data_IF_345963775522
#
_entry.id   IF_345963775522
#
_cell.length_a   1.000
_cell.length_b   1.000
_cell.length_c   1.000
_cell.angle_alpha   90.00
_cell.angle_beta   90.00
_cell.angle_gamma   90.00
#
_symmetry.space_group_name_H-M   'P 1'
#
loop_
_entity.id
_entity.type
_entity.pdbx_description
1 polymer ?
#
# COMPACT_ATOMS: atom_id res chain seq x y z
N UNK A 1 18.15 -11.59 20.89
CA UNK A 1 17.39 -10.70 19.15
C UNK A 1 16.53 -9.65 19.28
N UNK A 2 17.24 -8.98 18.05
CA UNK A 2 16.19 -7.85 17.99
C UNK A 2 14.85 -8.19 17.14
N UNK A 3 13.99 -7.36 17.35
CA UNK A 3 12.91 -7.27 16.42
C UNK A 3 13.02 -7.20 15.00
N UNK A 4 14.36 -6.65 14.57
CA UNK A 4 14.86 -6.99 13.16
C UNK A 4 15.14 -8.16 12.91
N UNK A 5 16.19 -8.70 13.76
CA UNK A 5 16.66 -10.19 13.64
C UNK A 5 15.52 -11.34 13.31
N UNK A 6 14.53 -11.26 14.41
CA UNK A 6 13.34 -12.21 14.54
C UNK A 6 12.31 -11.88 12.96
N UNK A 7 12.44 -10.51 12.26
CA UNK A 7 11.76 -10.42 11.39
C UNK A 7 12.53 -11.14 10.31
N UNK A 8 13.63 -10.81 10.06
CA UNK A 8 14.08 -11.24 8.99
C UNK A 8 14.68 -12.69 8.66
N UNK A 9 14.81 -13.55 9.95
CA UNK A 9 14.77 -14.93 10.17
C UNK A 9 13.03 -15.75 9.41
N UNK A 10 11.85 -14.89 10.24
CA UNK A 10 10.79 -15.21 9.99
C UNK A 10 10.59 -15.12 8.29
N UNK A 11 10.83 -14.17 7.79
CA UNK A 11 11.03 -13.80 6.35
C UNK A 11 11.89 -14.89 5.38
N UNK A 12 13.05 -15.19 5.82
CA UNK A 12 13.95 -16.70 5.11
C UNK A 12 13.43 -18.02 5.37
N UNK A 13 12.36 -18.08 6.38
CA UNK A 13 11.61 -19.21 6.38
C UNK A 13 10.62 -19.36 5.69
N UNK A 14 9.89 -18.14 5.81
CA UNK A 14 8.48 -18.06 4.71
C UNK A 14 8.78 -18.29 3.49
N UNK A 15 9.41 -17.66 2.79
CA UNK A 15 10.68 -17.39 1.62
C UNK A 15 10.84 -19.17 1.02
N UNK A 16 11.53 -19.92 2.40
CA UNK A 16 11.72 -21.08 1.88
C UNK A 16 10.72 -22.57 2.02
N UNK A 17 9.28 -22.11 2.61
CA UNK A 17 8.57 -22.77 2.73
C UNK A 17 7.28 -22.49 1.65
N UNK A 18 7.51 -21.51 0.51
CA UNK A 18 6.55 -20.75 -0.43
C UNK A 18 5.49 -20.33 0.46
N UNK A 19 6.10 -19.82 1.25
CA UNK A 19 4.43 -18.63 2.22
C UNK A 19 5.09 -17.38 2.20
N UNK A 20 5.64 -16.96 0.73
CA UNK A 20 5.41 -15.51 0.82
C UNK A 20 4.59 -14.54 1.23
N UNK A 21 3.30 -14.93 1.32
CA UNK A 21 1.88 -14.08 1.89
C UNK A 21 1.96 -13.89 2.86
N UNK A 22 3.01 -14.48 4.11
CA UNK A 22 3.03 -13.92 5.38
C UNK A 22 3.50 -13.08 5.45
N UNK A 23 4.41 -12.09 4.57
CA UNK A 23 5.42 -11.18 4.41
C UNK A 23 4.74 -9.78 3.82
N UNK A 24 3.97 -10.40 2.51
CA UNK A 24 3.85 -8.92 1.89
C UNK A 24 2.32 -8.14 2.15
N UNK A 25 2.37 -8.34 3.24
CA UNK A 25 1.51 -7.21 4.00
C UNK A 25 0.14 -7.25 3.91
N UNK A 26 -0.52 -8.49 3.26
CA UNK A 26 -1.90 -8.96 2.74
C UNK A 26 -2.05 -10.30 2.57
N UNK A 27 -2.95 -11.22 2.85
CA UNK A 27 -3.16 -12.69 2.65
C UNK A 27 -3.72 -12.55 1.06
N UNK A 28 -3.15 -13.94 0.11
CA UNK A 28 -3.41 -13.48 -1.47
C UNK A 28 -5.09 -13.86 -1.34
N UNK A 29 -5.39 -13.97 -2.51
CA UNK A 29 -6.70 -13.64 -2.96
C UNK A 29 -7.32 -15.19 -2.78
N UNK A 30 -6.57 -16.20 -3.08
CA UNK A 30 -6.94 -17.93 -3.25
C UNK A 30 -7.31 -18.56 -1.72
N UNK A 31 -6.05 -17.66 -0.84
CA UNK A 31 -6.37 -17.76 0.73
C UNK A 31 -7.47 -17.17 1.61
N UNK A 32 -8.33 -16.41 0.78
CA UNK A 32 -9.16 -15.52 1.54
C UNK A 32 -10.40 -16.12 0.88
N UNK A 33 -10.42 -16.74 -0.70
CA UNK A 33 -11.71 -17.93 -1.30
C UNK A 33 -11.58 -18.89 -0.12
N UNK A 34 -10.43 -19.63 0.43
CA UNK A 34 -10.12 -20.70 0.93
C UNK A 34 -11.21 -20.82 2.30
N UNK A 35 -11.00 -19.68 2.78
CA UNK A 35 -11.16 -19.21 4.36
C UNK A 35 -12.54 -18.99 4.30
N UNK A 36 -13.14 -18.25 3.45
CA UNK A 36 -14.73 -17.87 3.37
C UNK A 36 -15.54 -19.36 2.80
N UNK A 37 -14.73 -20.00 2.05
CA UNK A 37 -15.18 -21.51 1.47
C UNK A 37 -15.53 -22.41 3.13
N UNK A 38 -14.85 -22.00 3.90
CA UNK A 38 -14.72 -22.92 4.95
C UNK A 38 -15.96 -22.39 6.09
N UNK A 39 -16.55 -21.14 5.98
CA UNK A 39 -17.15 -20.31 6.35
C UNK A 39 -18.49 -20.57 5.46
N UNK A 40 -19.13 -20.84 4.71
CA UNK A 40 -19.98 -21.91 4.15
C UNK A 40 -20.08 -23.06 4.46
N UNK A 41 -19.26 -24.05 4.35
CA UNK A 41 -19.76 -25.30 4.94
C UNK A 41 -19.89 -25.26 6.52
N UNK A 42 -20.40 -24.08 7.63
CA UNK A 42 -21.39 -24.12 8.91
C UNK A 42 -20.07 -23.71 9.69
N UNK A 43 -18.82 -23.32 9.32
CA UNK A 43 -18.21 -22.89 10.35
C UNK A 43 -18.38 -21.53 10.99
N UNK A 44 -18.03 -21.15 12.29
CA UNK A 44 -18.43 -19.54 12.62
C UNK A 44 -16.95 -18.99 12.41
N UNK A 45 -17.10 -17.58 12.64
CA UNK A 45 -15.82 -16.71 11.95
C UNK A 45 -15.02 -17.24 13.06
N UNK A 46 -14.68 -17.26 14.15
CA UNK A 46 -13.79 -17.64 15.70
C UNK A 46 -13.55 -18.74 15.67
N UNK A 47 -13.99 -20.04 14.78
CA UNK A 47 -13.64 -21.23 14.64
C UNK A 47 -12.76 -21.20 13.56
N UNK A 48 -13.41 -20.71 12.03
CA UNK A 48 -12.48 -20.50 10.90
C UNK A 48 -11.33 -19.90 11.27
N UNK A 49 -11.18 -18.81 11.80
CA UNK A 49 -9.84 -18.04 12.63
C UNK A 49 -9.31 -18.64 13.32
N UNK A 50 -9.55 -19.42 14.45
CA UNK A 50 -8.47 -20.42 15.12
C UNK A 50 -7.92 -21.65 13.93
N UNK A 51 -9.13 -21.97 13.13
CA UNK A 51 -8.11 -23.31 11.99
C UNK A 51 -7.04 -22.82 11.54
N UNK A 52 -7.09 -21.65 10.72
CA UNK A 52 -6.45 -21.07 9.98
C UNK A 52 -5.41 -19.74 10.33
N UNK A 53 -5.48 -19.98 11.78
CA UNK A 53 -4.49 -19.10 12.79
C UNK A 53 -4.62 -17.45 12.41
N UNK A 54 -5.17 -16.93 11.67
CA UNK A 54 -5.77 -15.83 11.69
C UNK A 54 -6.59 -14.99 12.35
N UNK A 55 -6.72 -13.36 12.96
CA UNK A 55 -7.55 -12.87 13.48
C UNK A 55 -9.12 -12.73 13.02
N UNK A 56 -9.90 -12.92 13.95
CA UNK A 56 -11.58 -13.38 13.40
C UNK A 56 -11.62 -11.86 12.83
N UNK A 57 -11.22 -10.80 13.01
CA UNK A 57 -11.45 -9.10 12.19
C UNK A 57 -10.81 -9.39 11.17
N UNK A 58 -9.57 -9.95 10.43
CA UNK A 58 -9.53 -10.12 9.23
C UNK A 58 -10.74 -11.04 8.33
N UNK A 59 -11.15 -12.04 9.11
CA UNK A 59 -12.42 -12.78 8.67
C UNK A 59 -13.50 -12.24 8.22
N UNK A 60 -14.06 -11.44 8.78
CA UNK A 60 -15.46 -10.52 9.12
C UNK A 60 -14.79 -9.16 8.44
N UNK A 61 -14.04 -9.04 7.91
CA UNK A 61 -13.43 -8.05 6.63
C UNK A 61 -13.60 -8.58 5.49
N UNK A 62 -13.06 -10.24 4.69
CA UNK A 62 -12.78 -10.81 3.66
C UNK A 62 -14.79 -11.06 3.73
N UNK A 63 -15.62 -11.51 4.40
CA UNK A 63 -16.88 -11.58 4.02
C UNK A 63 -17.19 -10.43 3.01
N UNK A 64 -16.96 -9.41 3.89
CA UNK A 64 -17.64 -7.85 2.87
C UNK A 64 -16.96 -7.64 1.65
N UNK A 65 -15.48 -7.97 1.83
CA UNK A 65 -14.43 -7.79 0.31
C UNK A 65 -13.07 -8.68 0.46
N UNK A 66 -13.68 -9.42 -0.44
CA UNK A 66 -12.31 -10.50 -0.61
C UNK A 66 -11.41 -9.82 -1.55
N UNK A 67 -11.79 -8.96 -2.50
CA UNK A 67 -10.51 -8.40 -2.83
C UNK A 67 -9.65 -7.19 -2.57
N UNK A 68 -8.54 -7.15 -2.53
CA UNK A 68 -7.66 -5.66 -1.81
C UNK A 68 -7.98 -4.84 -2.28
N UNK A 69 -8.44 -3.69 -1.58
CA UNK A 69 -8.69 -2.23 -1.88
C UNK A 69 -7.15 -2.16 -2.52
N UNK A 70 -7.70 -1.56 -3.73
CA UNK A 70 -6.48 -1.01 -4.86
C UNK A 70 -6.55 0.43 -3.78
N UNK A 71 -4.88 0.54 -3.83
CA UNK A 71 -4.14 1.99 -3.48
C UNK A 71 -4.35 2.69 -4.68
N UNK A 72 -5.04 3.76 -4.25
CA UNK A 72 -5.03 5.26 -4.76
C UNK A 72 -4.19 6.04 -4.91
N UNK A 73 -4.03 6.44 -6.45
CA UNK A 73 -2.52 7.73 -6.35
C UNK A 73 -3.46 8.82 -5.09
N UNK A 74 -2.71 9.00 -4.50
CA UNK A 74 -2.78 10.75 -3.80
C UNK A 74 -2.90 11.70 -4.45
N UNK A 75 -4.00 12.63 -4.97
CA UNK A 75 -4.20 13.56 -5.60
C UNK A 75 -3.10 14.70 -4.97
N UNK A 76 -2.08 15.23 -4.93
CA UNK A 76 -1.49 16.69 -4.83
C UNK A 76 -1.94 18.18 -4.84
N UNK A 77 -1.08 18.59 -4.29
CA UNK A 77 -1.50 20.56 -4.82
C UNK A 77 -1.11 20.58 -6.29
N UNK A 78 -0.38 20.69 -6.48
CA UNK A 78 0.43 20.53 -7.73
C UNK A 78 -0.19 19.24 -8.54
N UNK A 79 -0.49 19.34 -9.60
CA UNK A 79 -0.93 18.50 -10.65
C UNK A 79 1.06 18.50 -11.44
N UNK A 80 1.05 17.03 -11.53
CA UNK A 80 2.38 16.44 -12.29
C UNK A 80 2.34 17.31 -13.78
N UNK A 81 1.13 17.20 -14.13
CA UNK A 81 1.37 17.64 -15.66
C UNK A 81 1.54 18.92 -16.13
N UNK A 82 1.19 19.57 -15.36
CA UNK A 82 0.90 21.05 -15.59
C UNK A 82 2.59 21.39 -15.14
N UNK A 83 2.80 20.85 -13.72
CA UNK A 83 4.56 21.27 -13.34
C UNK A 83 5.34 21.03 -14.81
N UNK A 84 5.25 20.08 -15.42
CA UNK A 84 5.95 19.95 -16.46
C UNK A 84 5.91 20.94 -17.42
N UNK A 85 5.10 21.14 -17.96
CA UNK A 85 4.37 22.44 -19.20
C UNK A 85 5.32 23.66 -18.40
N UNK A 86 5.22 23.77 -17.36
CA UNK A 86 5.39 25.41 -17.02
C UNK A 86 7.27 25.35 -16.89
N UNK A 87 8.10 23.94 -16.65
CA UNK A 87 9.36 23.93 -16.57
C UNK A 87 9.70 23.92 -18.29
N UNK A 88 9.18 23.49 -19.31
CA UNK A 88 9.31 23.77 -20.62
C UNK A 88 8.89 25.02 -21.31
N UNK A 89 8.10 25.48 -20.48
CA UNK A 89 7.65 26.79 -20.71
C UNK A 89 8.24 28.06 -20.51
N UNK A 90 9.18 27.85 -19.10
CA UNK A 90 10.00 28.56 -18.25
C UNK A 90 11.33 28.11 -17.91
N UNK A 91 11.98 27.48 -18.57
CA UNK A 91 13.21 26.52 -18.37
C UNK A 91 13.53 27.48 -17.09
N UNK A 92 14.13 29.27 -17.15
CA UNK A 92 14.91 29.30 -16.14
C UNK A 92 14.34 30.28 -15.32
N UNK A 93 12.74 29.81 -14.73
CA UNK A 93 12.33 30.61 -13.91
C UNK A 93 12.21 30.10 -12.31
N UNK A 94 12.59 30.90 -11.72
CA UNK A 94 12.70 30.71 -10.02
C UNK A 94 11.58 29.72 -9.74
N UNK A 95 12.23 28.53 -8.39
CA UNK A 95 11.43 28.19 -7.85
C UNK A 95 9.88 28.72 -6.96
N UNK A 96 10.38 30.19 -6.49
CA UNK A 96 9.81 31.27 -6.03
C UNK A 96 8.34 31.51 -7.41
N UNK A 97 8.55 31.99 -8.59
CA UNK A 97 7.63 32.48 -9.57
C UNK A 97 6.90 31.29 -9.94
N UNK A 98 7.57 30.19 -10.14
CA UNK A 98 6.72 29.21 -10.01
C UNK A 98 5.49 29.27 -9.33
N UNK A 99 5.83 28.95 -7.63
CA UNK A 99 4.97 28.97 -6.81
C UNK A 99 4.18 29.82 -6.49
N UNK A 100 4.34 31.14 -7.06
CA UNK A 100 3.14 32.42 -7.53
C UNK A 100 2.39 31.55 -8.39
N UNK A 101 2.95 30.94 -9.59
CA UNK A 101 1.87 30.76 -10.57
C UNK A 101 0.99 29.46 -10.05
N UNK A 102 1.53 28.65 -9.54
CA UNK A 102 0.68 27.43 -8.58
C UNK A 102 0.23 27.98 -7.31
N UNK A 103 0.08 29.00 -6.40
CA UNK A 103 -0.41 29.42 -5.57
C UNK A 103 -0.10 28.40 -4.50
N UNK A 104 0.93 27.89 -4.45
CA UNK A 104 1.71 27.44 -3.32
C UNK A 104 3.31 27.82 -2.92
N UNK A 105 3.63 27.39 -1.71
CA UNK A 105 5.03 27.86 -1.83
C UNK A 105 5.96 27.31 -2.07
N UNK A 106 7.10 27.91 -2.18
CA UNK A 106 8.30 27.56 -2.86
C UNK A 106 8.95 25.98 -2.91
N UNK A 107 8.72 25.38 -1.18
CA UNK A 107 9.42 24.52 -0.77
C UNK A 107 8.45 23.50 -1.27
N UNK A 108 7.15 23.71 -1.43
CA UNK A 108 6.36 22.66 -2.33
C UNK A 108 7.02 22.42 -3.87
N UNK A 109 7.48 23.70 -4.51
CA UNK A 109 7.74 23.35 -5.65
C UNK A 109 8.86 22.70 -6.06
N UNK A 110 9.98 22.96 -4.57
CA UNK A 110 10.95 22.26 -4.68
C UNK A 110 11.19 20.86 -4.51
N UNK A 111 10.29 20.12 -3.52
CA UNK A 111 10.08 19.20 -3.12
C UNK A 111 9.20 18.36 -4.38
N UNK A 112 8.54 18.89 -5.64
CA UNK A 112 7.95 18.74 -6.31
C UNK A 112 8.81 18.03 -8.00
N UNK A 113 9.55 19.56 -7.79
CA UNK A 113 11.09 18.99 -8.59
C UNK A 113 11.82 18.18 -8.16
N UNK A 114 12.52 17.98 -7.01
CA UNK A 114 13.07 16.83 -6.76
C UNK A 114 13.07 15.37 -6.74
N UNK A 115 11.85 15.40 -6.83
CA UNK A 115 11.21 14.10 -7.27
C UNK A 115 11.20 13.54 -8.65
N UNK A 116 11.99 14.66 -9.72
CA UNK A 116 11.67 13.89 -10.88
C UNK A 116 13.24 14.00 -11.26
N UNK A 117 14.29 14.62 -10.71
CA UNK A 117 15.67 14.05 -10.81
C UNK A 117 16.00 12.70 -10.20
#
# INVERSE_FOLDING_TARGET
MSYYEIKKSIKSIAKRLNFDDIIYMSYSIDFRRKVIFTIKEGLSIRETAKRFWIRSASVSRWINQIEPKASTTRHRKIDKSELIKDVEQYPDAYQKERAERFGVCQKAIWQALKKWD
#
